data_IF_206720829148
#
_entry.id   IF_206720829148
#
_cell.length_a   1.000
_cell.length_b   1.000
_cell.length_c   1.000
_cell.angle_alpha   90.00
_cell.angle_beta   90.00
_cell.angle_gamma   90.00
#
_symmetry.space_group_name_H-M   'P 1'
#
loop_
_entity.id
_entity.type
_entity.pdbx_description
1 polymer ?
#
# COMPACT_ATOMS: atom_id res chain seq x y z
N UNK A 1 -1.46 -16.29 12.21
CA UNK A 1 -1.68 -16.32 10.82
C UNK A 1 -2.45 -14.40 10.87
N UNK A 2 -1.82 -14.03 10.04
CA UNK A 2 -2.56 -12.41 9.73
C UNK A 2 -3.21 -12.60 8.77
N UNK A 3 -4.47 -11.64 8.87
CA UNK A 3 -5.33 -11.76 8.39
C UNK A 3 -5.38 -10.77 7.00
N UNK A 4 -6.91 -10.58 5.87
CA UNK A 4 -6.46 -9.83 5.32
C UNK A 4 -7.66 -8.58 5.70
N UNK A 5 -7.97 -8.79 6.80
CA UNK A 5 -8.37 -7.81 7.08
C UNK A 5 -7.65 -6.85 8.83
N UNK A 6 -6.38 -7.81 9.42
CA UNK A 6 -5.32 -7.35 9.66
C UNK A 6 -4.72 -6.45 9.23
N UNK A 7 -4.16 -6.91 7.84
CA UNK A 7 -4.01 -5.90 6.46
C UNK A 7 -4.56 -4.61 6.19
N UNK A 8 -5.75 -4.76 6.59
CA UNK A 8 -6.84 -3.59 5.54
C UNK A 8 -6.71 -2.26 7.04
N UNK A 9 -7.15 -3.47 8.19
CA UNK A 9 -7.14 -2.26 9.39
C UNK A 9 -5.55 -1.26 9.44
N UNK A 10 -4.43 -2.17 9.27
CA UNK A 10 -3.02 -1.02 9.96
C UNK A 10 -2.86 -0.89 8.47
N UNK A 11 -3.20 -0.40 7.09
CA UNK A 11 -2.75 0.24 6.05
C UNK A 11 -4.41 1.71 6.07
N UNK A 12 -5.54 1.62 6.70
CA UNK A 12 -6.02 2.40 6.89
C UNK A 12 -6.15 3.03 8.21
N UNK A 13 -5.02 2.60 8.76
CA UNK A 13 -4.63 3.73 9.98
C UNK A 13 -3.33 4.37 9.78
N UNK A 14 -2.25 4.12 8.66
CA UNK A 14 -1.52 4.35 8.77
C UNK A 14 -1.53 5.62 7.35
N UNK A 15 -3.14 5.26 6.79
CA UNK A 15 -3.53 5.78 5.61
C UNK A 15 -3.22 7.38 5.52
N UNK A 16 -3.80 8.21 6.07
CA UNK A 16 -3.85 9.66 6.33
C UNK A 16 -2.35 9.95 6.23
N UNK A 17 -1.27 8.91 7.19
CA UNK A 17 -0.04 9.86 7.06
C UNK A 17 0.47 10.01 6.43
N UNK A 18 0.29 8.59 5.29
CA UNK A 18 0.53 7.97 3.77
C UNK A 18 0.35 9.34 3.10
N UNK A 19 -0.90 9.19 2.80
CA UNK A 19 -1.49 10.52 2.08
C UNK A 19 -0.82 11.95 2.28
N UNK A 20 -0.42 12.32 3.27
CA UNK A 20 0.07 13.89 3.51
C UNK A 20 1.76 13.68 2.61
N UNK A 21 2.23 12.88 3.37
CA UNK A 21 3.75 12.73 3.22
C UNK A 21 3.82 11.85 1.53
N UNK A 22 3.34 11.37 1.00
CA UNK A 22 3.85 11.19 -0.20
C UNK A 22 3.00 10.98 -1.47
N UNK A 23 1.94 11.80 -1.07
CA UNK A 23 0.58 12.53 -2.11
C UNK A 23 0.25 11.16 -3.01
N UNK A 24 -0.44 10.59 -1.96
CA UNK A 24 -1.11 9.18 -2.40
C UNK A 24 -2.26 9.58 -2.51
N UNK A 25 -2.85 8.74 -3.43
CA UNK A 25 -4.44 8.92 -3.91
C UNK A 25 -4.91 7.67 -2.87
N UNK A 26 -4.69 6.52 -2.99
CA UNK A 26 -5.00 5.40 -3.16
C UNK A 26 -4.41 4.14 -2.43
N UNK A 27 -4.14 3.12 -1.60
CA UNK A 27 -4.08 1.75 -1.46
C UNK A 27 -4.73 0.55 -1.47
N UNK A 28 -4.26 0.18 -2.54
CA UNK A 28 -5.02 -1.45 -2.49
C UNK A 28 -4.00 -2.46 -2.30
N UNK A 29 -4.69 -3.75 -1.93
CA UNK A 29 -3.78 -5.16 -1.76
C UNK A 29 -4.25 -5.85 -2.72
N UNK A 30 -3.35 -6.53 -3.46
CA UNK A 30 -3.51 -7.47 -4.42
C UNK A 30 -2.93 -8.93 -3.53
N UNK A 31 -2.63 -9.96 -4.95
CA UNK A 31 -2.32 -11.30 -4.60
C UNK A 31 -2.61 -12.11 -3.83
N UNK A 32 -1.70 -12.99 -3.07
CA UNK A 32 -2.24 -13.73 -2.46
C UNK A 32 -2.74 -13.39 -1.41
N UNK A 33 -2.95 -12.91 -1.03
CA UNK A 33 -3.80 -12.56 0.60
C UNK A 33 -4.99 -12.19 -0.11
N UNK A 34 -5.55 -11.92 -1.52
CA UNK A 34 -6.91 -11.28 -1.83
C UNK A 34 -7.27 -12.65 -2.74
N UNK A 35 -6.20 -13.64 -2.75
CA UNK A 35 -6.87 -14.93 -3.22
C UNK A 35 -6.77 -15.90 -2.05
N UNK A 36 -6.63 -15.74 -1.10
CA UNK A 36 -6.85 -16.17 0.27
C UNK A 36 -5.68 -17.75 -0.30
N UNK A 37 -4.50 -17.70 -1.06
CA UNK A 37 -3.63 -18.29 -1.21
C UNK A 37 -2.22 -18.74 -0.44
N UNK A 38 -2.33 -17.26 0.76
CA UNK A 38 -1.20 -16.58 1.54
C UNK A 38 -0.84 -18.32 2.12
N UNK A 39 0.77 -18.21 2.48
CA UNK A 39 1.20 -19.08 3.22
C UNK A 39 2.08 -18.06 4.43
N UNK A 40 2.31 -19.07 5.74
CA UNK A 40 3.31 -18.12 6.67
C UNK A 40 4.11 -17.30 6.47
N UNK A 41 4.69 -17.52 5.20
CA UNK A 41 5.87 -16.87 4.80
C UNK A 41 5.28 -16.18 3.37
N UNK A 42 4.30 -15.90 3.45
CA UNK A 42 4.10 -14.61 2.10
C UNK A 42 3.88 -13.46 2.56
N UNK A 43 4.56 -12.42 2.04
CA UNK A 43 4.90 -11.28 1.79
C UNK A 43 3.14 -10.75 1.49
N UNK A 44 3.04 -9.34 1.81
CA UNK A 44 1.60 -8.33 1.46
C UNK A 44 2.62 -7.48 0.13
N UNK A 45 1.68 -7.60 -0.67
CA UNK A 45 1.50 -6.99 -1.83
C UNK A 45 0.54 -5.78 -2.00
N UNK A 46 0.93 -4.91 -2.51
CA UNK A 46 0.00 -3.40 -1.93
C UNK A 46 0.37 -2.58 -3.53
N UNK A 47 -0.37 -2.13 -4.50
CA UNK A 47 -1.03 -0.79 -5.03
C UNK A 47 -1.40 0.06 -4.66
N UNK A 48 -0.26 1.01 -5.53
CA UNK A 48 0.09 2.56 -4.42
C UNK A 48 -0.63 3.44 -5.77
N UNK A 49 -1.63 5.01 -5.80
CA UNK A 49 -2.18 5.13 -6.58
C UNK A 49 -1.73 6.66 -6.07
N UNK A 50 -0.83 7.28 -6.73
CA UNK A 50 -0.27 8.71 -6.34
C UNK A 50 -1.81 9.93 -7.08
N UNK A 51 -1.42 11.06 -6.43
CA UNK A 51 -2.22 12.19 -6.92
C UNK A 51 -2.14 12.63 -8.29
N UNK A 52 -2.76 12.82 -9.02
CA UNK A 52 -2.38 13.12 -10.33
C UNK A 52 -1.46 14.22 -10.85
N UNK A 53 -1.31 15.33 -9.92
CA UNK A 53 0.28 16.12 -9.41
C UNK A 53 1.12 15.70 -8.54
N UNK A 54 0.91 14.03 -8.62
CA UNK A 54 2.19 13.87 -7.46
C UNK A 54 3.56 14.31 -8.55
N UNK A 55 4.56 14.81 -7.83
CA UNK A 55 5.64 15.02 -8.58
C UNK A 55 6.99 13.34 -7.78
N UNK A 56 6.80 12.58 -8.36
CA UNK A 56 8.13 11.25 -8.03
C UNK A 56 8.56 11.64 -9.38
N UNK A 57 9.93 11.24 -8.92
CA UNK A 57 11.49 10.55 -10.22
C UNK A 57 11.93 9.99 -9.50
N UNK A 58 12.59 9.40 -9.93
CA UNK A 58 13.56 7.99 -10.04
C UNK A 58 14.98 8.74 -9.32
N UNK A 59 15.39 10.13 -10.18
CA UNK A 59 16.29 10.79 -10.19
C UNK A 59 16.06 12.07 -9.68
N UNK A 60 16.87 12.59 -8.93
CA UNK A 60 16.85 14.39 -8.44
C UNK A 60 18.04 15.23 -8.85
N UNK A 61 17.94 15.66 -9.48
CA UNK A 61 19.50 16.66 -10.04
C UNK A 61 18.93 17.30 -9.47
N UNK A 62 19.91 18.21 -8.35
CA UNK A 62 20.16 19.43 -7.55
C UNK A 62 21.12 20.67 -8.47
#
# INVERSE_FOLDING_TARGET
MTTLADIQSTLKRHLPEVRQKYQMRQLGIFSSFVRGEQTDTSDVDVLAELDSDARFGLLTFC
#
